data_IF_864695533328
#
_entry.id   IF_864695533328
#
_cell.length_a   1.000
_cell.length_b   1.000
_cell.length_c   1.000
_cell.angle_alpha   90.00
_cell.angle_beta   90.00
_cell.angle_gamma   90.00
#
_symmetry.space_group_name_H-M   'P 1'
#
loop_
_entity.id
_entity.type
_entity.pdbx_description
1 polymer ?
#
# COMPACT_ATOMS: atom_id res chain seq x y z
N UNK A 1 24.70 7.44 12.51
CA UNK A 1 24.30 6.49 11.56
C UNK A 1 24.41 7.66 9.64
N UNK A 2 25.18 7.91 8.93
CA UNK A 2 25.10 8.51 7.66
C UNK A 2 24.29 7.81 6.84
N UNK A 3 23.35 8.29 6.59
CA UNK A 3 22.25 8.25 5.54
C UNK A 3 23.04 8.41 4.15
N UNK A 4 22.88 7.36 3.30
CA UNK A 4 23.29 7.66 2.06
C UNK A 4 22.60 7.77 1.10
N UNK A 5 22.50 8.91 0.25
CA UNK A 5 21.62 9.92 -0.75
C UNK A 5 22.45 8.87 -1.89
N UNK A 6 20.73 8.60 -2.15
CA UNK A 6 20.76 8.07 -3.53
C UNK A 6 20.11 8.44 -5.04
N UNK A 7 20.89 8.44 -6.08
CA UNK A 7 20.32 9.16 -7.03
C UNK A 7 18.67 8.40 -7.64
N UNK A 8 18.48 10.12 -7.83
CA UNK A 8 17.21 9.93 -8.18
C UNK A 8 16.46 8.79 -9.43
N UNK A 9 16.92 8.21 -10.77
CA UNK A 9 16.84 7.44 -10.77
C UNK A 9 17.00 5.69 -10.27
N UNK A 10 17.92 5.68 -9.34
CA UNK A 10 17.83 4.80 -7.93
C UNK A 10 16.25 4.81 -7.74
N UNK A 11 16.10 5.94 -6.89
CA UNK A 11 14.65 5.94 -6.55
C UNK A 11 13.83 5.59 -7.23
N UNK A 12 13.58 6.04 -8.00
CA UNK A 12 12.41 5.48 -9.37
C UNK A 12 12.48 3.97 -9.83
N UNK A 13 13.30 3.94 -10.43
CA UNK A 13 13.90 2.37 -10.23
C UNK A 13 13.27 1.29 -9.47
N UNK A 14 12.93 2.03 -7.77
CA UNK A 14 12.97 0.64 -6.64
C UNK A 14 11.40 1.51 -6.48
N UNK A 15 10.82 2.14 -6.86
CA UNK A 15 9.06 2.69 -6.94
C UNK A 15 8.49 1.32 -6.47
N UNK A 16 8.43 1.26 -5.59
CA UNK A 16 7.03 0.00 -4.97
C UNK A 16 7.52 -1.58 -5.30
N UNK A 17 8.91 -1.54 -5.02
CA UNK A 17 9.38 -2.49 -5.52
C UNK A 17 9.55 -3.10 -3.87
N UNK A 18 9.34 -4.68 -3.90
CA UNK A 18 8.91 -5.67 -2.36
C UNK A 18 8.23 -4.56 -1.75
N UNK A 19 6.91 -4.35 -2.10
CA UNK A 19 6.44 -3.56 -1.48
C UNK A 19 5.41 -4.27 0.05
N UNK A 20 5.09 -5.53 -0.90
CA UNK A 20 3.99 -6.80 -0.69
C UNK A 20 4.96 -7.57 0.24
N UNK A 21 4.88 -7.29 0.95
CA UNK A 21 5.10 -8.55 2.27
C UNK A 21 4.59 -9.54 2.50
N UNK A 22 2.91 -9.82 2.39
CA UNK A 22 1.88 -10.77 2.28
C UNK A 22 2.44 -11.81 1.35
N UNK A 23 2.98 -11.89 0.31
CA UNK A 23 3.76 -13.14 -0.93
C UNK A 23 5.07 -12.34 -1.49
N UNK A 24 5.59 -11.71 -0.67
CA UNK A 24 7.11 -11.26 -1.31
C UNK A 24 7.33 -10.75 -2.66
N UNK A 25 5.97 -10.67 -3.25
CA UNK A 25 6.25 -10.48 -4.66
C UNK A 25 7.25 -8.93 -4.92
N UNK A 26 8.52 -8.59 -6.14
CA UNK A 26 9.37 -7.89 -6.47
C UNK A 26 8.39 -6.78 -6.55
N UNK A 27 7.25 -7.00 -7.39
CA UNK A 27 6.50 -6.12 -8.27
C UNK A 27 5.66 -5.55 -7.21
N UNK A 28 4.76 -4.73 -7.21
CA UNK A 28 3.88 -4.44 -6.77
C UNK A 28 2.77 -4.95 -7.05
N UNK A 29 1.36 -5.45 -6.52
CA UNK A 29 0.58 -5.69 -6.94
C UNK A 29 -0.48 -5.29 -7.73
N UNK A 30 -1.47 -5.58 -8.58
CA UNK A 30 -2.66 -5.13 -9.03
C UNK A 30 -3.60 -4.98 -8.57
N UNK A 31 -4.20 -4.30 -7.75
CA UNK A 31 -5.46 -5.08 -7.02
C UNK A 31 -7.00 -4.14 -7.91
N UNK A 32 -7.56 -5.18 -8.53
CA UNK A 32 -8.79 -5.08 -9.15
C UNK A 32 -9.84 -4.88 -8.68
N UNK A 33 -10.30 -5.35 -7.34
CA UNK A 33 -11.46 -5.40 -6.56
C UNK A 33 -11.76 -3.84 -6.65
N UNK A 34 -12.80 -3.73 -6.31
CA UNK A 34 -14.32 -2.69 -6.18
C UNK A 34 -14.20 -2.08 -4.72
N UNK A 35 -14.15 -2.97 -4.24
CA UNK A 35 -14.71 -2.64 -2.38
C UNK A 35 -13.74 -3.97 -1.57
N UNK A 36 -13.40 -3.34 -0.63
CA UNK A 36 -12.84 -3.85 0.51
C UNK A 36 -13.64 -4.43 1.99
N UNK A 37 -12.84 -5.37 2.23
CA UNK A 37 -13.71 -5.64 3.82
C UNK A 37 -13.48 -5.20 4.90
N UNK A 38 -14.13 -5.03 6.34
CA UNK A 38 -13.44 -5.14 7.10
C UNK A 38 -13.55 -6.01 8.23
N UNK A 39 -12.53 -6.52 8.78
CA UNK A 39 -12.26 -7.48 10.04
C UNK A 39 -13.83 -7.20 10.92
N UNK A 40 -13.96 -6.38 11.14
CA UNK A 40 -15.31 -6.23 11.99
C UNK A 40 -16.32 -4.94 11.82
N UNK A 41 -17.35 -5.00 12.96
CA UNK A 41 -18.09 -3.37 12.90
C UNK A 41 -16.75 -1.96 13.82
N UNK A 42 -16.78 -0.92 12.76
CA UNK A 42 -16.29 0.19 12.89
C UNK A 42 -14.62 -0.16 12.79
N UNK A 43 -13.96 -1.22 12.09
CA UNK A 43 -12.72 -1.34 11.82
C UNK A 43 -12.44 -0.91 10.44
N UNK A 44 -11.42 -0.69 10.25
CA UNK A 44 -10.84 0.01 8.93
C UNK A 44 -9.83 -0.75 8.23
N UNK A 45 -9.43 -1.49 6.72
CA UNK A 45 -8.27 -1.52 6.69
C UNK A 45 -7.41 -0.79 5.94
N UNK A 46 -8.04 0.75 6.07
CA UNK A 46 -7.27 1.57 5.16
C UNK A 46 -8.08 1.85 4.08
N UNK A 47 -8.75 1.19 3.59
CA UNK A 47 -9.16 0.69 2.25
C UNK A 47 -11.01 0.45 2.27
N UNK A 48 -11.37 1.00 1.60
CA UNK A 48 -13.20 1.27 1.42
C UNK A 48 -13.93 0.46 -0.45
N UNK A 49 -12.99 1.31 -0.66
CA UNK A 49 -13.70 1.61 -2.50
C UNK A 49 -12.55 2.06 -3.34
N UNK A 50 -12.91 1.50 -4.45
CA UNK A 50 -11.28 1.77 -4.96
C UNK A 50 -11.49 3.30 -6.18
N UNK A 51 -12.70 3.80 -6.20
CA UNK A 51 -12.69 5.35 -6.53
C UNK A 51 -12.45 6.63 -5.31
N UNK A 52 -12.19 5.41 -4.16
CA UNK A 52 -11.73 6.40 -3.08
C UNK A 52 -10.78 5.82 -2.26
N UNK A 53 -10.06 6.63 -1.83
CA UNK A 53 -8.99 6.33 -0.42
C UNK A 53 -9.67 7.09 0.45
N UNK A 54 -10.21 6.08 1.76
CA UNK A 54 -10.88 6.76 3.29
C UNK A 54 -11.26 5.71 3.66
N UNK A 55 -11.50 4.96 4.47
CA UNK A 55 -11.65 5.51 5.73
C UNK A 55 -10.74 5.52 7.25
N UNK A 56 -10.90 6.76 8.40
CA UNK A 56 -10.55 6.21 9.30
C UNK A 56 -11.61 5.01 10.23
N UNK A 57 -10.97 4.17 11.08
CA UNK A 57 -11.69 3.64 12.03
C UNK A 57 -12.27 4.84 12.95
N UNK A 58 -13.54 4.91 12.94
CA UNK A 58 -14.11 5.90 13.58
C UNK A 58 -14.63 5.12 15.05
N UNK A 59 -13.69 5.55 16.07
CA UNK A 59 -14.08 6.02 17.81
C UNK A 59 -13.39 6.92 18.43
#
# INVERSE_FOLDING_TARGET
MTTQQYAIDTLLAQAGNRSDERTGAVSTPIFLSTAYGHHGIGESTGFDYTRTKIQPAQY
#
